data_IF_017703464205
#
_entry.id   IF_017703464205
#
_cell.length_a   1.000
_cell.length_b   1.000
_cell.length_c   1.000
_cell.angle_alpha   90.00
_cell.angle_beta   90.00
_cell.angle_gamma   90.00
#
_symmetry.space_group_name_H-M   'P 1'
#
loop_
_entity.id
_entity.type
_entity.pdbx_description
1 polymer ?
#
# COMPACT_ATOMS: atom_id res chain seq x y z
N UNK A 1 -74.36 -53.74 -14.44
CA UNK A 1 -74.31 -53.66 -13.38
C UNK A 1 -73.66 -52.16 -12.90
N UNK A 2 -74.54 -51.08 -13.05
CA UNK A 2 -74.78 -50.19 -11.55
C UNK A 2 -73.77 -49.85 -10.87
N UNK A 3 -73.80 -48.72 -10.06
CA UNK A 3 -74.70 -47.45 -10.79
C UNK A 3 -74.11 -46.65 -9.80
N UNK A 4 -73.96 -44.85 -9.81
CA UNK A 4 -74.20 -43.83 -8.68
C UNK A 4 -72.80 -43.02 -8.84
N UNK A 5 -72.79 -42.26 -9.35
CA UNK A 5 -73.57 -40.47 -9.14
C UNK A 5 -72.63 -40.17 -8.06
N UNK A 6 -71.88 -39.15 -8.28
CA UNK A 6 -72.20 -37.43 -7.58
C UNK A 6 -70.95 -36.36 -8.31
N UNK A 7 -71.90 -35.49 -9.33
CA UNK A 7 -71.81 -34.45 -8.95
C UNK A 7 -70.57 -33.50 -8.61
N UNK A 8 -70.13 -32.55 -9.53
CA UNK A 8 -70.58 -31.21 -10.11
C UNK A 8 -70.07 -30.74 -10.92
N UNK A 9 -70.39 -30.89 -12.14
CA UNK A 9 -71.32 -28.85 -12.76
C UNK A 9 -70.25 -27.75 -13.00
N UNK A 10 -69.32 -27.53 -13.94
CA UNK A 10 -69.27 -26.85 -14.50
C UNK A 10 -68.10 -25.59 -14.46
N UNK A 11 -67.82 -25.08 -15.39
CA UNK A 11 -67.32 -23.66 -15.91
C UNK A 11 -65.67 -23.56 -15.20
N UNK A 12 -64.38 -23.68 -16.24
CA UNK A 12 -64.72 -22.44 -17.48
C UNK A 12 -63.49 -21.44 -16.58
N UNK A 13 -62.07 -21.47 -17.69
CA UNK A 13 -61.33 -20.51 -17.53
C UNK A 13 -60.19 -20.71 -17.80
N UNK A 14 -59.99 -20.79 -19.42
CA UNK A 14 -58.98 -20.85 -20.06
C UNK A 14 -57.71 -19.81 -19.15
N UNK A 15 -56.65 -20.49 -18.31
CA UNK A 15 -55.56 -19.80 -17.35
C UNK A 15 -54.74 -19.00 -19.03
N UNK A 16 -54.90 -17.83 -18.99
CA UNK A 16 -53.41 -18.02 -20.10
C UNK A 16 -52.65 -17.65 -18.47
N UNK A 17 -51.70 -18.33 -19.17
CA UNK A 17 -50.10 -18.01 -18.64
C UNK A 17 -49.74 -16.99 -19.11
N UNK A 18 -49.75 -16.10 -18.91
CA UNK A 18 -49.13 -14.69 -19.81
C UNK A 18 -47.91 -14.78 -18.77
N UNK A 19 -46.59 -15.96 -19.42
CA UNK A 19 -45.48 -15.79 -18.93
C UNK A 19 -45.14 -14.30 -19.85
N UNK A 20 -45.05 -13.23 -19.05
CA UNK A 20 -43.98 -12.07 -19.14
C UNK A 20 -42.71 -12.55 -19.26
N UNK A 21 -42.78 -12.60 -21.07
CA UNK A 21 -41.42 -13.13 -21.55
C UNK A 21 -40.54 -11.67 -21.07
N UNK A 22 -39.94 -12.35 -20.04
CA UNK A 22 -38.91 -10.75 -20.09
C UNK A 22 -38.02 -11.10 -21.41
N UNK A 23 -38.06 -10.13 -22.03
CA UNK A 23 -37.08 -10.41 -23.46
C UNK A 23 -35.56 -10.35 -23.39
N UNK A 24 -34.94 -11.77 -22.89
CA UNK A 24 -33.34 -12.14 -22.69
C UNK A 24 -32.59 -11.31 -23.91
N UNK A 25 -33.43 -11.31 -24.92
CA UNK A 25 -32.30 -10.96 -25.87
C UNK A 25 -32.23 -9.10 -26.55
N UNK A 26 -32.77 -8.68 -24.96
CA UNK A 26 -32.58 -7.69 -25.37
C UNK A 26 -31.29 -6.60 -24.58
N UNK A 27 -30.27 -6.20 -25.43
CA UNK A 27 -29.27 -5.72 -24.99
C UNK A 27 -29.30 -4.71 -23.87
N UNK A 28 -29.09 -4.44 -22.67
CA UNK A 28 -29.40 -3.40 -21.97
C UNK A 28 -28.54 -2.29 -22.26
N UNK A 29 -29.30 -1.36 -22.36
CA UNK A 29 -29.26 0.01 -23.49
C UNK A 29 -29.66 1.03 -22.20
N UNK A 30 -28.50 2.06 -21.55
CA UNK A 30 -28.06 3.05 -21.00
C UNK A 30 -29.70 3.74 -21.39
N UNK A 31 -30.86 4.23 -20.28
CA UNK A 31 -32.12 5.24 -20.35
C UNK A 31 -31.38 6.54 -20.02
N UNK A 32 -31.54 7.88 -20.19
CA UNK A 32 -31.23 8.97 -19.66
C UNK A 32 -31.78 9.16 -18.42
N UNK A 33 -32.92 8.51 -18.20
CA UNK A 33 -33.41 8.34 -16.95
C UNK A 33 -33.28 7.89 -15.89
N UNK A 34 -31.79 6.96 -16.24
CA UNK A 34 -31.14 6.35 -15.28
C UNK A 34 -29.41 7.37 -15.25
N UNK A 35 -29.76 8.25 -15.43
CA UNK A 35 -28.17 9.61 -15.46
C UNK A 35 -27.96 9.29 -14.50
N UNK A 36 -26.56 9.61 -13.99
CA UNK A 36 -25.83 9.35 -12.38
C UNK A 36 -24.66 10.45 -12.61
N UNK A 37 -24.29 10.90 -11.31
CA UNK A 37 -22.90 11.28 -11.29
C UNK A 37 -22.59 10.67 -10.25
N UNK A 38 -20.95 10.08 -10.39
CA UNK A 38 -20.18 9.43 -9.79
C UNK A 38 -18.79 10.11 -10.32
N UNK A 39 -17.85 9.35 -8.72
CA UNK A 39 -16.48 9.79 -9.16
C UNK A 39 -16.07 8.69 -10.39
N UNK A 40 -14.58 9.29 -11.05
CA UNK A 40 -14.10 8.74 -12.04
C UNK A 40 -13.07 7.36 -11.51
N UNK A 41 -12.89 7.76 -10.03
CA UNK A 41 -11.92 6.20 -9.52
C UNK A 41 -12.74 6.54 -7.99
N UNK A 42 -12.90 5.69 -7.38
CA UNK A 42 -13.05 5.00 -5.73
C UNK A 42 -12.00 5.75 -4.56
N UNK A 43 -10.85 5.72 -5.52
CA UNK A 43 -9.45 5.84 -4.76
C UNK A 43 -8.20 6.96 -5.15
N UNK A 44 -7.23 7.77 -4.70
CA UNK A 44 -6.69 8.45 -5.07
C UNK A 44 -5.36 8.60 -3.94
N UNK A 45 -4.08 8.73 -4.30
CA UNK A 45 -3.08 8.64 -3.28
C UNK A 45 -2.22 9.73 -4.06
N UNK A 46 -1.87 10.70 -3.24
CA UNK A 46 -1.24 12.33 -3.44
C UNK A 46 -0.24 12.18 -2.18
N UNK A 47 1.01 13.07 -2.51
CA UNK A 47 1.65 13.56 -1.89
C UNK A 47 1.53 14.63 -0.57
N UNK A 48 1.98 14.22 0.51
CA UNK A 48 1.42 15.38 0.88
C UNK A 48 2.15 16.79 0.87
N UNK A 49 3.18 17.16 -0.07
CA UNK A 49 3.57 18.51 -0.64
C UNK A 49 3.11 18.73 -1.89
N UNK A 50 1.69 18.22 -2.53
CA UNK A 50 0.99 18.84 -3.30
C UNK A 50 0.19 19.90 -3.45
N UNK A 51 0.12 20.24 -2.43
CA UNK A 51 -0.58 21.68 -2.38
C UNK A 51 -2.55 21.23 -2.83
N UNK A 52 -2.75 21.65 -3.96
CA UNK A 52 -4.27 21.59 -4.70
C UNK A 52 -4.12 20.79 -5.58
N UNK A 53 -5.13 19.45 -5.15
CA UNK A 53 -5.73 18.48 -6.11
C UNK A 53 -7.22 18.44 -6.55
N UNK A 54 -7.49 18.00 -7.91
CA UNK A 54 -8.59 18.08 -8.34
C UNK A 54 -8.89 16.50 -8.04
N UNK A 55 -10.32 15.94 -7.54
CA UNK A 55 -10.92 14.87 -7.51
C UNK A 55 -12.36 15.20 -8.79
N UNK A 56 -12.15 14.72 -9.66
CA UNK A 56 -13.10 14.10 -11.09
C UNK A 56 -14.62 13.62 -10.41
N UNK A 57 -15.81 14.50 -10.33
CA UNK A 57 -17.07 13.92 -10.84
C UNK A 57 -17.36 13.87 -11.85
N UNK A 58 -18.13 13.12 -12.81
CA UNK A 58 -18.56 12.83 -13.69
C UNK A 58 -20.48 12.37 -13.87
N UNK A 59 -20.95 12.69 -14.88
CA UNK A 59 -22.22 12.92 -15.40
C UNK A 59 -22.26 11.67 -16.20
N UNK A 60 -22.96 11.07 -16.12
CA UNK A 60 -22.95 9.65 -17.13
C UNK A 60 -24.42 10.30 -17.92
N UNK A 61 -24.63 10.48 -18.38
CA UNK A 61 -26.26 10.96 -19.41
C UNK A 61 -25.55 10.98 -20.74
N UNK A 62 -27.20 10.56 -21.36
CA UNK A 62 -27.12 10.17 -22.97
C UNK A 62 -26.77 11.94 -23.21
N UNK A 63 -28.40 12.99 -23.25
CA UNK A 63 -28.12 14.12 -23.43
C UNK A 63 -27.54 15.02 -22.25
N UNK A 64 -27.44 16.17 -22.11
CA UNK A 64 -26.37 17.47 -21.69
C UNK A 64 -27.54 17.39 -20.65
N UNK A 65 -26.80 17.49 -18.78
CA UNK A 65 -27.93 17.63 -17.88
C UNK A 65 -27.45 18.66 -17.50
N UNK A 66 -28.64 19.60 -16.84
CA UNK A 66 -28.26 20.14 -15.54
C UNK A 66 -28.33 19.98 -14.14
N UNK A 67 -27.64 20.21 -13.65
CA UNK A 67 -28.13 19.71 -12.49
C UNK A 67 -27.02 20.12 -10.72
N UNK A 68 -26.94 19.80 -9.71
CA UNK A 68 -26.25 20.31 -9.16
C UNK A 68 -25.95 19.18 -7.96
N UNK A 69 -24.68 18.49 -8.02
CA UNK A 69 -24.43 17.53 -7.11
C UNK A 69 -23.80 18.02 -5.75
N UNK A 70 -24.09 17.89 -4.82
CA UNK A 70 -23.44 18.09 -3.80
C UNK A 70 -23.06 16.87 -3.03
N UNK A 71 -21.78 17.42 -1.85
CA UNK A 71 -20.82 16.42 -1.82
C UNK A 71 -20.27 16.73 0.13
N UNK A 72 -19.70 15.46 0.60
CA UNK A 72 -19.20 16.33 1.61
C UNK A 72 -18.02 15.61 1.65
N UNK A 73 -16.74 16.33 2.83
CA UNK A 73 -15.39 15.55 2.82
C UNK A 73 -15.62 15.21 4.33
N UNK A 74 -15.21 13.83 4.51
CA UNK A 74 -15.41 13.26 5.96
C UNK A 74 -13.94 13.13 6.33
N UNK A 75 -14.06 13.58 7.51
CA UNK A 75 -12.47 13.03 8.29
C UNK A 75 -11.82 11.31 7.94
N UNK A 76 -10.76 11.22 8.43
CA UNK A 76 -10.26 9.75 8.41
C UNK A 76 -10.67 9.53 10.11
N UNK A 77 -10.38 8.16 10.01
CA UNK A 77 -10.76 7.50 11.42
C UNK A 77 -9.01 7.57 11.68
N UNK A 78 -8.96 7.36 13.24
CA UNK A 78 -7.79 7.36 14.11
C UNK A 78 -6.87 8.21 13.94
N UNK A 79 -6.06 8.21 14.37
CA UNK A 79 -4.49 8.51 14.18
C UNK A 79 -3.54 8.74 12.92
N UNK A 80 -4.47 7.80 11.70
CA UNK A 80 -4.14 8.04 10.57
C UNK A 80 -5.19 8.64 10.25
N UNK A 81 -5.90 9.53 10.48
CA UNK A 81 -7.20 9.94 9.74
C UNK A 81 -6.90 11.48 9.34
N UNK A 82 -6.77 12.17 7.98
CA UNK A 82 -7.18 12.79 8.22
C UNK A 82 -8.25 13.85 8.08
N UNK A 83 -8.01 15.51 9.03
CA UNK A 83 -8.74 16.40 9.58
C UNK A 83 -9.32 17.12 8.64
N UNK A 84 -10.69 17.35 8.23
CA UNK A 84 -10.58 18.41 7.53
C UNK A 84 -10.48 20.06 7.76
N UNK A 85 -10.00 21.05 7.54
CA UNK A 85 -10.21 22.28 8.28
C UNK A 85 -8.35 22.25 9.13
N UNK A 86 -7.73 21.47 8.78
CA UNK A 86 -6.31 20.87 9.61
C UNK A 86 -5.35 20.61 8.62
N UNK A 87 -6.06 18.74 8.13
CA UNK A 87 -4.70 18.69 6.87
C UNK A 87 -5.60 19.19 5.51
N UNK A 88 -6.99 18.77 5.45
CA UNK A 88 -7.35 19.14 4.15
C UNK A 88 -8.63 20.45 4.34
N UNK A 89 -7.92 21.44 3.59
CA UNK A 89 -8.58 22.42 3.17
C UNK A 89 -9.91 22.41 1.87
N UNK A 90 -10.95 22.26 2.04
CA UNK A 90 -11.90 22.51 0.91
C UNK A 90 -12.00 24.28 0.65
N UNK A 91 -11.55 24.17 -1.18
CA UNK A 91 -11.49 25.67 -1.85
C UNK A 91 -12.95 26.22 -1.81
N UNK A 92 -14.16 25.04 -2.25
CA UNK A 92 -15.10 25.43 -1.99
C UNK A 92 -16.27 25.24 -1.06
N UNK A 93 -16.25 26.10 -0.35
CA UNK A 93 -17.44 26.01 0.90
C UNK A 93 -18.42 26.23 0.39
N UNK A 94 -19.23 25.93 -0.49
CA UNK A 94 -20.62 25.46 -0.76
C UNK A 94 -20.95 24.21 -1.02
N UNK A 95 -20.01 23.16 -1.14
CA UNK A 95 -19.47 21.87 -1.23
C UNK A 95 -20.35 21.48 -2.41
N UNK A 96 -20.82 22.12 -3.56
CA UNK A 96 -21.63 21.86 -4.67
C UNK A 96 -21.51 21.95 -5.83
N UNK A 97 -21.09 20.74 -6.55
CA UNK A 97 -20.55 20.93 -8.18
C UNK A 97 -22.23 21.51 -9.12
N UNK A 98 -21.52 22.52 -9.81
CA UNK A 98 -22.40 23.27 -10.89
C UNK A 98 -22.53 22.41 -12.39
N UNK A 99 -23.45 21.92 -12.98
CA UNK A 99 -23.08 21.28 -14.13
C UNK A 99 -24.27 22.23 -14.99
N UNK A 100 -24.08 22.48 -15.77
CA UNK A 100 -24.55 23.47 -17.06
C UNK A 100 -25.18 22.96 -18.18
N UNK A 101 -24.75 21.52 -18.14
CA UNK A 101 -24.53 20.61 -19.43
C UNK A 101 -23.93 20.80 -20.39
N UNK A 102 -22.93 21.75 -20.07
CA UNK A 102 -21.54 21.72 -21.62
C UNK A 102 -21.02 21.10 -21.05
N UNK A 103 -19.98 20.64 -19.78
CA UNK A 103 -18.92 19.73 -19.57
C UNK A 103 -20.23 18.90 -18.36
N UNK A 104 -19.25 17.57 -18.77
CA UNK A 104 -19.91 16.22 -18.32
C UNK A 104 -18.92 16.21 -16.60
N UNK A 105 -17.69 16.80 -17.05
CA UNK A 105 -16.73 16.40 -15.83
C UNK A 105 -16.57 17.89 -15.05
N UNK A 106 -16.61 17.97 -13.65
CA UNK A 106 -16.49 18.56 -12.64
C UNK A 106 -15.43 18.64 -11.53
N UNK A 107 -14.70 19.30 -11.04
CA UNK A 107 -13.84 19.09 -9.67
C UNK A 107 -13.85 19.65 -8.67
N UNK A 108 -13.95 18.29 -7.69
CA UNK A 108 -13.81 19.11 -5.96
C UNK A 108 -12.46 19.25 -6.22
N UNK A 109 -11.85 20.52 -5.66
CA UNK A 109 -10.93 21.29 -5.38
C UNK A 109 -10.89 21.33 -4.02
N UNK A 110 -9.37 20.53 -3.60
CA UNK A 110 -8.71 20.52 -2.19
C UNK A 110 -7.11 21.04 -1.87
N UNK A 111 -7.45 21.25 -0.73
CA UNK A 111 -5.91 21.81 -0.59
C UNK A 111 -5.50 21.32 0.43
N UNK A 112 -4.09 20.13 0.30
CA UNK A 112 -3.61 19.48 1.10
C UNK A 112 -2.43 20.28 2.10
N UNK A 113 -2.70 19.85 3.31
CA UNK A 113 -1.57 20.59 4.16
C UNK A 113 -0.70 19.60 4.94
N UNK A 114 0.45 19.80 4.52
CA UNK A 114 1.58 19.11 5.11
C UNK A 114 1.78 19.74 6.62
N UNK A 115 1.54 18.19 7.34
CA UNK A 115 1.59 18.35 8.96
C UNK A 115 3.49 18.75 8.89
N UNK A 116 3.61 20.10 10.21
CA UNK A 116 4.99 20.71 10.18
C UNK A 116 5.13 20.24 11.65
N UNK A 117 6.02 20.20 11.67
CA UNK A 117 6.79 20.22 13.43
C UNK A 117 7.79 20.76 13.83
N UNK A 118 7.99 22.18 14.39
CA UNK A 118 8.69 22.86 14.53
C UNK A 118 8.98 23.87 12.87
N UNK A 119 8.54 23.77 12.14
CA UNK A 119 8.97 24.11 10.78
C UNK A 119 9.80 23.11 10.34
N UNK A 120 9.54 21.79 9.90
CA UNK A 120 10.54 20.75 9.45
C UNK A 120 9.16 19.77 9.65
N UNK A 121 8.64 19.21 8.26
CA UNK A 121 7.89 18.39 8.10
C UNK A 121 7.64 17.39 8.86
N UNK A 122 6.58 16.64 9.81
CA UNK A 122 6.38 15.96 10.62
C UNK A 122 5.79 14.39 9.75
N UNK A 123 6.64 13.57 10.43
CA UNK A 123 5.91 12.34 10.76
C UNK A 123 5.05 11.88 11.39
N UNK A 124 3.55 11.98 10.04
CA UNK A 124 2.43 10.92 11.10
C UNK A 124 1.94 10.21 10.25
N UNK A 125 2.43 9.22 9.25
CA UNK A 125 2.67 7.85 8.45
C UNK A 125 1.28 8.40 7.75
N UNK A 126 0.92 7.80 6.45
CA UNK A 126 0.23 7.73 5.83
C UNK A 126 -1.18 8.40 6.14
N UNK A 127 -2.04 9.35 5.91
CA UNK A 127 -2.95 10.07 5.91
C UNK A 127 -4.13 9.68 5.14
N UNK A 128 -5.45 9.72 5.70
CA UNK A 128 -6.74 8.86 4.64
C UNK A 128 -8.40 10.17 5.12
N UNK A 129 -8.78 10.24 4.16
CA UNK A 129 -9.92 10.65 4.37
C UNK A 129 -10.68 10.41 3.10
N UNK A 130 -12.01 11.02 3.29
CA UNK A 130 -13.07 10.50 2.61
C UNK A 130 -13.63 11.82 1.80
N UNK A 131 -14.52 11.31 0.53
CA UNK A 131 -14.89 12.16 -0.14
C UNK A 131 -16.39 11.57 -0.38
N UNK A 132 -17.91 11.81 -0.37
CA UNK A 132 -19.19 11.41 -0.49
C UNK A 132 -20.02 12.00 -1.08
N UNK A 133 -20.45 11.62 -2.24
CA UNK A 133 -20.87 12.35 -3.14
C UNK A 133 -22.80 12.23 -2.31
N UNK A 134 -23.78 13.19 -1.76
CA UNK A 134 -24.71 13.13 -0.84
C UNK A 134 -25.67 13.18 -1.75
N UNK A 135 -25.98 14.25 -3.07
CA UNK A 135 -27.67 14.07 -3.94
C UNK A 135 -27.07 14.59 -5.18
N UNK A 136 -27.47 14.55 -6.55
CA UNK A 136 -26.90 14.83 -7.81
C UNK A 136 -28.62 15.39 -7.99
N UNK A 137 -29.41 16.35 -7.47
CA UNK A 137 -30.40 16.73 -7.65
C UNK A 137 -31.02 15.95 -8.77
N UNK A 138 -31.71 16.15 -10.10
CA UNK A 138 -32.81 15.69 -11.02
C UNK A 138 -32.02 14.60 -11.36
N UNK A 139 -30.81 13.55 -11.15
CA UNK A 139 -30.63 12.24 -11.09
C UNK A 139 -29.71 11.56 -10.30
N UNK A 140 -29.36 10.74 -10.57
CA UNK A 140 -29.71 9.66 -9.43
C UNK A 140 -27.63 10.11 -9.21
N UNK A 141 -27.30 9.72 -8.01
CA UNK A 141 -25.93 9.44 -6.84
C UNK A 141 -25.73 8.11 -7.70
N UNK A 142 -24.69 7.95 -8.24
CA UNK A 142 -24.28 6.64 -9.10
C UNK A 142 -23.53 5.33 -7.72
N UNK A 143 -22.94 4.42 -8.22
CA UNK A 143 -22.76 3.49 -7.05
C UNK A 143 -21.65 3.77 -6.73
N UNK A 144 -20.58 4.70 -7.41
CA UNK A 144 -19.45 5.40 -7.49
C UNK A 144 -19.30 6.46 -6.37
N UNK A 145 -19.63 6.25 -5.28
CA UNK A 145 -20.45 7.92 -4.94
C UNK A 145 -19.42 8.28 -3.65
N UNK A 146 -18.51 6.96 -3.53
CA UNK A 146 -17.33 7.16 -2.36
C UNK A 146 -15.68 6.98 -2.96
N UNK A 147 -14.99 8.20 -2.89
CA UNK A 147 -13.46 8.29 -2.97
C UNK A 147 -12.66 8.11 -1.58
N UNK A 148 -11.89 7.60 -1.63
CA UNK A 148 -10.69 7.14 -0.60
C UNK A 148 -9.78 8.29 -0.80
N UNK A 149 -9.02 8.86 -0.06
CA UNK A 149 -7.89 9.37 -0.84
C UNK A 149 -6.94 9.25 0.19
N UNK A 150 -6.01 8.98 -0.02
CA UNK A 150 -4.61 8.73 0.48
C UNK A 150 -3.74 9.89 0.71
N UNK A 151 -2.86 10.30 1.87
CA UNK A 151 -1.50 11.54 1.25
C UNK A 151 -0.53 10.65 1.84
N UNK A 152 0.60 10.27 1.10
CA UNK A 152 1.42 9.68 1.55
C UNK A 152 2.36 10.75 2.23
N UNK A 153 3.12 10.28 3.34
CA UNK A 153 4.28 11.03 4.20
C UNK A 153 5.08 10.67 3.58
N UNK A 154 5.57 11.79 3.65
CA UNK A 154 7.64 12.41 3.00
C UNK A 154 8.47 12.38 3.98
N UNK A 155 8.01 12.27 5.29
CA UNK A 155 8.67 12.70 5.92
C UNK A 155 8.93 11.79 7.44
N UNK A 156 9.49 10.46 7.08
CA UNK A 156 9.45 9.18 7.55
C UNK A 156 11.00 9.43 7.78
N UNK A 157 10.83 9.08 9.69
CA UNK A 157 12.04 9.87 10.26
C UNK A 157 13.77 9.50 9.87
N UNK A 158 13.40 8.40 8.91
CA UNK A 158 15.00 7.40 8.65
C UNK A 158 14.59 7.38 6.84
N UNK A 159 14.10 8.55 6.43
CA UNK A 159 13.58 9.12 5.11
C UNK A 159 15.42 8.91 4.38
N UNK A 160 16.36 9.69 4.92
CA UNK A 160 17.80 10.25 4.94
C UNK A 160 18.34 8.51 4.53
N UNK A 161 18.22 7.70 5.22
CA UNK A 161 18.63 5.83 5.24
C UNK A 161 17.79 4.95 4.22
N UNK A 162 16.89 5.17 3.93
CA UNK A 162 16.05 4.21 3.66
C UNK A 162 16.36 4.50 1.92
N UNK A 163 16.07 3.08 1.02
CA UNK A 163 15.94 2.93 -0.38
C UNK A 163 17.10 1.93 -0.63
N UNK A 164 18.01 1.89 -1.80
CA UNK A 164 18.57 1.09 -2.41
C UNK A 164 19.89 1.54 -2.19
N UNK A 165 21.19 0.55 -2.15
CA UNK A 165 22.23 0.41 -1.82
C UNK A 165 23.10 -0.16 -2.99
N UNK A 166 24.11 -0.10 -3.30
CA UNK A 166 25.58 -0.91 -4.06
C UNK A 166 26.33 -1.44 -2.95
N UNK A 167 26.26 -2.61 -2.35
CA UNK A 167 26.88 -3.41 -1.86
C UNK A 167 28.17 -4.27 -2.55
N UNK A 168 29.02 -3.50 -1.28
CA UNK A 168 30.63 -4.40 -1.67
C UNK A 168 31.39 -5.42 -0.47
N UNK A 169 31.81 -6.27 -0.73
CA UNK A 169 32.47 -7.27 -0.02
C UNK A 169 33.20 -8.11 -0.35
N UNK A 170 33.95 -9.03 0.62
CA UNK A 170 35.00 -10.13 -0.05
C UNK A 170 33.70 -11.62 0.31
N UNK A 171 34.17 -12.77 -0.55
CA UNK A 171 33.82 -13.78 -0.64
C UNK A 171 34.64 -14.99 -0.65
N UNK A 172 35.25 -15.59 0.18
CA UNK A 172 36.53 -16.75 -0.43
C UNK A 172 37.52 -15.35 -0.94
N UNK A 173 38.02 -14.79 -0.19
CA UNK A 173 38.57 -13.52 -0.66
C UNK A 173 38.82 -12.91 -2.15
N UNK A 174 37.67 -12.96 -2.61
CA UNK A 174 37.03 -12.48 -3.63
C UNK A 174 36.06 -11.11 -3.59
N UNK A 175 36.54 -10.15 -4.31
CA UNK A 175 35.41 -9.00 -4.76
C UNK A 175 34.06 -9.46 -5.30
N UNK A 176 33.13 -9.24 -4.30
CA UNK A 176 31.53 -9.04 -4.47
C UNK A 176 30.67 -8.53 -4.80
N UNK A 177 29.76 -7.84 -5.44
CA UNK A 177 28.59 -7.01 -5.20
C UNK A 177 27.20 -7.24 -5.33
N UNK A 178 26.43 -6.34 -5.13
CA UNK A 178 25.24 -6.87 -5.20
C UNK A 178 24.51 -5.60 -4.45
N UNK A 179 22.96 -5.85 -4.74
CA UNK A 179 22.33 -4.56 -4.37
C UNK A 179 21.44 -5.18 -3.22
N UNK A 180 21.02 -4.13 -2.00
CA UNK A 180 20.32 -4.21 -0.69
C UNK A 180 19.32 -3.14 -1.00
N UNK A 181 17.97 -3.47 -0.38
CA UNK A 181 17.42 -2.40 -0.17
C UNK A 181 17.06 -2.23 1.15
N UNK A 182 16.64 -0.91 2.01
CA UNK A 182 16.55 -0.83 3.03
C UNK A 182 14.60 -0.06 3.19
N UNK A 183 14.23 -1.03 3.46
CA UNK A 183 12.38 -0.29 3.23
C UNK A 183 12.31 0.07 5.48
N UNK A 184 11.23 0.67 5.13
CA UNK A 184 10.43 0.91 6.62
C UNK A 184 9.99 -0.27 7.18
N UNK A 185 10.04 -0.29 8.68
CA UNK A 185 9.28 -1.26 9.26
C UNK A 185 7.47 -0.30 9.12
N UNK A 186 6.53 -1.13 9.09
CA UNK A 186 5.32 -0.20 9.32
C UNK A 186 4.50 0.02 11.01
N UNK A 187 6.01 -0.52 11.90
CA UNK A 187 4.66 -0.54 13.39
C UNK A 187 5.99 0.25 14.04
N UNK A 188 7.37 0.14 13.52
CA UNK A 188 8.53 0.90 14.47
C UNK A 188 9.09 2.06 13.75
N UNK A 189 9.03 3.02 13.55
CA UNK A 189 9.55 4.46 12.98
C UNK A 189 11.28 3.95 12.80
N UNK A 190 11.78 3.38 14.24
CA UNK A 190 12.85 3.47 14.15
C UNK A 190 13.74 1.84 13.37
N UNK A 191 13.08 1.71 12.78
CA UNK A 191 13.36 0.19 12.65
C UNK A 191 13.05 -0.25 10.96
N UNK A 192 14.36 -0.69 10.09
CA UNK A 192 14.50 -1.17 8.73
C UNK A 192 14.81 -2.39 8.65
N UNK A 193 14.06 -2.88 7.42
CA UNK A 193 14.01 -4.26 6.64
C UNK A 193 14.79 -4.27 5.89
N UNK A 194 15.84 -5.53 6.04
CA UNK A 194 17.19 -5.63 5.00
C UNK A 194 16.91 -6.60 3.83
N UNK A 195 16.77 -6.28 2.38
CA UNK A 195 16.41 -7.77 1.91
C UNK A 195 17.08 -8.72 1.62
N UNK A 196 18.27 -8.44 1.51
CA UNK A 196 19.53 -8.99 1.20
C UNK A 196 20.99 -8.71 1.58
N UNK A 197 21.07 -8.98 2.92
CA UNK A 197 22.43 -8.51 3.16
C UNK A 197 23.77 -9.57 3.02
N UNK A 198 23.17 -10.58 2.15
CA UNK A 198 24.54 -11.58 1.27
C UNK A 198 23.77 -11.90 -0.14
N UNK A 199 24.87 -11.59 -0.87
CA UNK A 199 24.39 -12.12 -2.18
C UNK A 199 22.97 -13.73 -2.47
N UNK A 200 23.41 -14.42 -1.64
CA UNK A 200 21.96 -15.50 -1.94
C UNK A 200 20.96 -15.14 -1.76
N UNK A 201 20.57 -13.74 -0.48
CA UNK A 201 19.34 -13.63 -0.23
C UNK A 201 18.58 -12.94 -1.51
N UNK A 202 19.29 -12.25 -2.83
CA UNK A 202 18.77 -11.73 -3.61
C UNK A 202 18.12 -12.61 -4.51
N UNK A 203 18.31 -13.99 -4.38
CA UNK A 203 17.61 -15.05 -4.99
C UNK A 203 16.20 -14.85 -4.23
N UNK A 204 15.67 -14.84 -3.25
CA UNK A 204 15.16 -14.61 -2.45
C UNK A 204 13.81 -13.87 -1.53
N UNK A 205 13.84 -13.06 -2.88
CA UNK A 205 12.79 -11.88 -2.24
C UNK A 205 11.85 -11.89 -1.37
N UNK A 206 11.67 -11.30 0.10
CA UNK A 206 10.74 -11.61 0.73
C UNK A 206 10.68 -12.44 1.47
N UNK A 207 11.56 -13.75 1.25
CA UNK A 207 12.33 -14.34 2.03
C UNK A 207 13.33 -14.62 2.91
N UNK A 208 14.01 -13.47 2.53
CA UNK A 208 15.54 -13.80 3.17
C UNK A 208 15.45 -12.13 4.20
N UNK A 209 14.63 -11.74 4.37
CA UNK A 209 14.70 -9.84 5.33
C UNK A 209 14.96 -10.22 6.50
N UNK A 210 15.53 -9.32 7.21
CA UNK A 210 15.86 -9.32 8.58
C UNK A 210 15.74 -7.62 9.12
N UNK A 211 15.25 -7.74 9.99
CA UNK A 211 15.55 -6.33 10.96
C UNK A 211 16.38 -5.71 11.36
N UNK A 212 16.84 -4.29 11.15
CA UNK A 212 17.95 -3.78 12.06
C UNK A 212 17.11 -2.40 12.94
N UNK A 213 17.66 -2.35 13.85
CA UNK A 213 17.79 -0.83 14.62
C UNK A 213 18.52 0.10 14.26
N UNK A 214 17.52 1.51 14.15
CA UNK A 214 18.87 2.48 13.71
C UNK A 214 18.94 3.34 14.53
N UNK A 215 20.40 3.70 15.20
CA UNK A 215 20.34 5.05 16.03
C UNK A 215 19.65 5.53 15.92
N UNK A 216 19.67 7.05 16.82
CA UNK A 216 18.68 8.56 16.84
C UNK A 216 19.39 9.19 16.33
N UNK A 217 20.95 9.03 16.05
CA UNK A 217 21.28 10.09 15.26
C UNK A 217 21.89 9.67 13.20
N UNK A 218 21.05 8.20 13.26
CA UNK A 218 20.95 7.44 11.74
C UNK A 218 22.27 6.68 11.35
N UNK A 219 23.27 7.29 11.96
CA UNK A 219 24.89 6.79 12.01
C UNK A 219 24.92 5.21 12.42
N UNK A 220 24.10 4.05 12.86
CA UNK A 220 24.16 2.77 12.93
C UNK A 220 22.90 2.17 12.80
N UNK A 221 23.39 1.25 12.28
CA UNK A 221 22.24 0.08 11.74
C UNK A 221 22.58 -1.14 11.87
N UNK A 222 21.78 -1.69 13.57
CA UNK A 222 22.02 -2.68 14.19
C UNK A 222 21.49 -4.01 13.78
N UNK A 223 22.22 -5.14 13.22
CA UNK A 223 21.19 -6.09 13.07
C UNK A 223 21.94 -7.67 14.35
N UNK A 224 21.07 -7.60 15.01
CA UNK A 224 20.77 -9.22 16.06
C UNK A 224 20.97 -10.40 15.27
N UNK A 225 21.95 -11.32 15.72
CA UNK A 225 22.36 -12.15 15.19
C UNK A 225 21.10 -13.20 15.79
N UNK A 226 20.97 -14.72 14.90
CA UNK A 226 19.81 -15.34 15.71
C UNK A 226 18.16 -15.23 15.04
N UNK A 227 18.18 -13.81 14.20
CA UNK A 227 16.84 -13.35 13.67
C UNK A 227 16.49 -14.93 12.88
N UNK A 228 15.29 -15.71 12.94
CA UNK A 228 14.75 -16.54 11.87
C UNK A 228 14.62 -15.98 10.64
N UNK A 229 14.70 -16.02 9.05
CA UNK A 229 13.75 -15.52 8.26
C UNK A 229 12.61 -16.26 7.68
N UNK A 230 11.62 -15.91 6.78
CA UNK A 230 10.74 -16.72 6.21
C UNK A 230 11.34 -17.73 4.97
N UNK A 231 12.47 -17.80 4.60
CA UNK A 231 13.17 -19.32 4.20
C UNK A 231 13.13 -20.47 4.87
N UNK A 232 12.77 -21.35 4.44
CA UNK A 232 13.08 -22.90 5.18
C UNK A 232 14.08 -23.91 4.24
N UNK A 233 14.69 -24.23 4.69
CA UNK A 233 15.78 -25.44 4.62
C UNK A 233 14.97 -26.73 4.35
N UNK A 234 15.24 -27.85 3.92
CA UNK A 234 14.65 -29.05 4.75
C UNK A 234 14.62 -29.45 6.13
N UNK A 235 13.61 -30.20 5.93
CA UNK A 235 12.67 -30.49 7.41
C UNK A 235 12.51 -29.12 8.33
N UNK A 236 11.94 -28.50 7.70
CA UNK A 236 11.41 -26.74 8.00
C UNK A 236 12.33 -26.13 9.28
N UNK A 237 13.46 -26.35 8.45
CA UNK A 237 14.98 -25.42 9.03
C UNK A 237 15.03 -23.99 8.68
N UNK A 238 14.37 -23.38 9.36
CA UNK A 238 14.97 -21.62 8.98
C UNK A 238 15.90 -21.19 8.71
N UNK A 239 15.71 -20.34 7.84
CA UNK A 239 17.38 -19.93 7.87
C UNK A 239 17.63 -18.39 8.95
N UNK A 240 18.81 -18.57 9.44
CA UNK A 240 19.21 -17.84 10.27
C UNK A 240 20.46 -16.71 10.12
N UNK A 241 20.15 -15.74 10.39
CA UNK A 241 21.71 -14.15 10.69
C UNK A 241 22.34 -14.91 11.36
N UNK A 242 23.49 -14.99 10.86
CA UNK A 242 24.59 -15.09 11.65
C UNK A 242 25.99 -14.48 11.63
N UNK A 243 26.77 -14.28 12.39
CA UNK A 243 28.15 -13.49 12.08
C UNK A 243 28.75 -14.28 11.67
N UNK A 244 29.66 -14.34 10.55
CA UNK A 244 30.74 -14.96 10.03
C UNK A 244 32.11 -14.58 10.13
N UNK A 245 32.42 -15.59 10.98
CA UNK A 245 34.13 -15.24 11.98
C UNK A 245 35.30 -15.60 10.72
N UNK A 246 34.94 -15.78 9.59
CA UNK A 246 36.25 -16.58 8.85
C UNK A 246 36.26 -17.89 8.89
N UNK A 247 37.41 -18.40 7.64
CA UNK A 247 37.61 -20.46 8.25
C UNK A 247 36.27 -21.04 8.00
N UNK A 248 34.99 -20.92 7.31
CA UNK A 248 33.62 -21.73 8.15
C UNK A 248 33.79 -21.55 9.25
N UNK A 249 33.78 -20.46 10.06
CA UNK A 249 33.96 -20.28 12.03
C UNK A 249 32.38 -19.43 11.37
N UNK A 250 31.21 -19.43 12.22
CA UNK A 250 30.12 -18.87 12.08
C UNK A 250 29.60 -18.99 13.37
N UNK A 251 29.07 -18.01 14.49
CA UNK A 251 28.44 -18.15 15.32
C UNK A 251 26.94 -17.05 15.64
N UNK A 252 25.69 -18.07 16.30
CA UNK A 252 24.47 -17.42 16.25
C UNK A 252 24.53 -16.89 17.97
N UNK A 253 25.28 -17.16 18.81
CA UNK A 253 25.44 -16.37 19.90
C UNK A 253 24.78 -14.98 19.52
N UNK A 254 24.12 -14.57 20.87
CA UNK A 254 23.40 -13.14 21.04
C UNK A 254 24.58 -12.06 20.37
N UNK A 255 25.14 -11.42 19.64
CA UNK A 255 25.94 -10.58 18.82
C UNK A 255 25.39 -9.85 17.83
N UNK A 256 26.15 -8.63 17.96
CA UNK A 256 25.36 -7.68 16.57
C UNK A 256 26.27 -7.50 15.55
N UNK A 257 25.60 -7.14 14.31
CA UNK A 257 26.19 -6.88 13.34
C UNK A 257 25.80 -5.52 13.22
N UNK A 258 27.00 -4.46 13.13
CA UNK A 258 26.80 -2.91 13.74
C UNK A 258 27.30 -2.48 12.04
N UNK A 259 26.54 -1.99 11.35
CA UNK A 259 26.68 -0.80 10.10
C UNK A 259 27.24 0.69 10.74
N UNK A 260 28.21 1.04 10.69
CA UNK A 260 28.26 2.79 10.93
C UNK A 260 28.55 3.69 9.87
N UNK A 261 27.93 4.79 10.13
CA UNK A 261 28.37 5.68 8.89
C UNK A 261 28.83 6.94 9.84
N UNK A 262 29.85 7.88 8.64
CA UNK A 262 30.16 9.12 9.06
C UNK A 262 29.33 10.20 7.58
N UNK A 263 29.08 9.52 6.72
CA UNK A 263 27.82 9.84 5.59
C UNK A 263 26.92 9.50 5.48
N UNK A 264 25.65 9.53 5.48
CA UNK A 264 24.61 8.68 5.90
C UNK A 264 24.40 7.61 3.83
N UNK A 265 25.04 8.76 3.43
CA UNK A 265 24.99 7.29 1.87
C UNK A 265 25.97 6.08 2.24
N UNK A 266 26.82 5.98 3.11
CA UNK A 266 27.75 5.07 2.81
C UNK A 266 27.61 4.16 4.46
N UNK A 267 27.42 3.13 4.33
CA UNK A 267 27.37 2.81 6.12
C UNK A 267 28.40 1.36 5.39
N UNK A 268 29.29 1.14 6.44
CA UNK A 268 30.12 0.22 6.56
C UNK A 268 30.23 -0.94 7.74
N UNK A 269 30.90 -2.18 8.03
CA UNK A 269 31.05 -3.06 8.54
C UNK A 269 32.49 -3.83 8.78
N UNK A 270 33.14 -3.96 9.53
CA UNK A 270 33.89 -5.02 9.66
C UNK A 270 33.84 -6.59 9.76
N UNK A 271 32.02 -7.16 10.16
CA UNK A 271 31.82 -8.33 10.22
C UNK A 271 31.52 -8.89 9.29
N UNK A 272 32.16 -10.43 9.32
CA UNK A 272 31.57 -11.10 8.20
C UNK A 272 30.01 -11.57 8.64
N UNK A 273 29.47 -11.54 7.48
CA UNK A 273 27.84 -11.66 7.40
C UNK A 273 27.19 -12.84 6.82
N UNK A 274 26.73 -13.98 7.66
CA UNK A 274 25.87 -14.77 6.57
C UNK A 274 24.47 -15.62 7.23
N UNK A 275 23.97 -16.21 6.58
CA UNK A 275 22.30 -16.75 6.79
C UNK A 275 23.22 -18.27 6.08
N UNK A 276 22.25 -19.51 7.14
CA UNK A 276 22.72 -21.01 7.35
C UNK A 276 20.83 -21.31 7.40
N UNK A 277 20.76 -22.51 7.54
CA UNK A 277 19.70 -23.28 8.31
C UNK A 277 20.44 -23.20 10.13
N UNK A 278 19.12 -23.05 10.68
CA UNK A 278 19.33 -23.39 11.76
C UNK A 278 19.81 -24.35 12.89
N UNK A 279 19.58 -25.80 11.97
CA UNK A 279 19.27 -26.79 12.24
C UNK A 279 21.17 -27.65 12.02
N UNK A 280 20.68 -27.42 10.67
CA UNK A 280 21.83 -27.84 9.62
C UNK A 280 23.14 -27.31 9.84
N UNK A 281 22.92 -25.49 10.03
CA UNK A 281 24.42 -24.55 10.37
C UNK A 281 25.40 -25.20 9.05
N UNK A 282 24.79 -25.56 8.27
CA UNK A 282 25.66 -25.41 6.53
C UNK A 282 25.62 -24.24 5.97
N UNK A 283 26.42 -24.14 5.13
CA UNK A 283 26.74 -22.58 4.35
C UNK A 283 26.43 -22.76 3.04
N UNK A 284 25.77 -21.90 2.30
CA UNK A 284 25.29 -21.89 1.16
C UNK A 284 26.20 -20.91 -0.14
N UNK A 285 26.10 -21.22 -1.37
CA UNK A 285 26.93 -20.23 -2.08
C UNK A 285 26.29 -19.18 -1.88
N UNK A 286 27.32 -18.29 -1.68
CA UNK A 286 26.71 -16.73 -2.02
C UNK A 286 26.13 -16.40 -0.38
N UNK A 287 26.02 -16.91 0.80
CA UNK A 287 25.30 -17.06 1.65
C UNK A 287 26.89 -16.47 2.87
N UNK A 288 27.70 -16.25 2.81
CA UNK A 288 28.95 -16.11 3.57
C UNK A 288 29.13 -14.84 2.77
N UNK A 289 29.94 -13.93 3.83
CA UNK A 289 30.17 -12.99 3.24
C UNK A 289 31.58 -12.53 4.26
N UNK A 290 33.11 -12.93 4.00
CA UNK A 290 33.91 -12.73 4.83
C UNK A 290 34.06 -11.42 5.58
N UNK A 291 34.52 -11.57 6.93
CA UNK A 291 34.70 -10.51 7.61
C UNK A 291 36.04 -9.60 6.75
N UNK A 292 35.97 -8.58 7.27
CA UNK A 292 36.76 -7.63 6.57
C UNK A 292 35.69 -5.94 5.86
N UNK A 293 36.05 -4.81 5.22
CA UNK A 293 35.49 -3.82 5.41
C UNK A 293 34.13 -4.28 4.15
N UNK A 294 32.90 -4.98 4.33
CA UNK A 294 31.86 -4.47 3.65
C UNK A 294 31.24 -3.46 3.55
N UNK A 295 30.77 -2.68 2.22
CA UNK A 295 30.37 -1.07 2.09
C UNK A 295 29.24 -1.34 1.56
N UNK A 296 28.19 -0.40 2.12
CA UNK A 296 26.91 -0.31 1.47
C UNK A 296 27.32 1.62 1.00
N UNK A 297 26.52 1.62 -0.25
CA UNK A 297 27.00 2.62 -0.71
C UNK A 297 25.31 3.38 -1.50
N UNK A 298 24.78 4.24 -1.04
CA UNK A 298 23.36 4.66 -1.49
C UNK A 298 23.18 4.70 -2.94
N UNK A 299 22.22 4.53 -3.59
CA UNK A 299 21.92 4.54 -5.20
C UNK A 299 21.12 6.15 -5.54
#
# INVERSE_FOLDING_TARGET
>A
MNKNIYKFLLAGIALAATVASCDLNKVPEFDDADSFAGFDATSYTFDENVGTIKIPVTIASIEPKQTVVSYTVIDGEGEQGAKVGTDVIVKDESSVLSFDGTVRTQYIELEIKERMENGVGAYTGDLTFTIRLESAGSINVGADNLCTITITDLDHPLADILGKYAVQGSMNGSPYSWTLTLSKDDEDPNVVWADALVPFAVSYPGAMEVYGRVSEDHKKITFATGQETGLMAADDDPFVLCEYLGGLQLTTEQTEIVFESEDLKVFRTDKGICFVPLKAMAAYTGALIDPGTITWTKQ
#
